data_IF_549730235653
#
_entry.id   IF_549730235653
#
_cell.length_a   1.000
_cell.length_b   1.000
_cell.length_c   1.000
_cell.angle_alpha   90.00
_cell.angle_beta   90.00
_cell.angle_gamma   90.00
#
_symmetry.space_group_name_H-M   'P 1'
#
loop_
_entity.id
_entity.type
_entity.pdbx_description
1 polymer ?
#
# COMPACT_ATOMS: atom_id res chain seq x y z
N UNK A 1 -7.89 2.21 -14.05
CA UNK A 1 -6.63 2.14 -14.91
C UNK A 1 -5.30 2.78 -13.92
N UNK A 2 -4.96 4.05 -13.69
CA UNK A 2 -4.13 5.03 -12.99
C UNK A 2 -3.35 4.05 -12.15
N UNK A 3 -3.89 3.52 -11.45
CA UNK A 3 -3.56 3.00 -10.42
C UNK A 3 -2.68 1.65 -10.36
N UNK A 4 -2.85 1.00 -11.34
CA UNK A 4 -2.38 -0.47 -12.49
C UNK A 4 -0.86 -0.05 -12.82
N UNK A 5 -0.97 1.44 -13.73
CA UNK A 5 -0.01 2.19 -14.53
C UNK A 5 1.44 2.84 -12.90
N UNK A 6 0.58 3.22 -12.05
CA UNK A 6 1.69 4.00 -10.62
C UNK A 6 2.51 2.21 -10.45
N UNK A 7 2.55 1.33 -10.26
CA UNK A 7 2.41 -0.02 -9.29
C UNK A 7 3.32 -0.53 -10.70
N UNK A 8 3.10 -0.59 -11.55
CA UNK A 8 3.90 -0.83 -12.97
C UNK A 8 5.02 -0.17 -12.71
N UNK A 9 5.20 0.86 -13.15
CA UNK A 9 5.99 2.53 -13.00
C UNK A 9 6.75 2.30 -11.51
N UNK A 10 6.52 2.16 -10.52
CA UNK A 10 6.88 2.04 -9.42
C UNK A 10 7.98 0.86 -8.75
N UNK A 11 7.64 -0.25 -9.50
CA UNK A 11 8.21 -1.37 -9.19
C UNK A 11 9.58 -1.09 -10.70
N UNK A 12 9.32 -0.53 -11.89
CA UNK A 12 10.25 -0.73 -12.72
C UNK A 12 11.05 0.13 -11.97
N UNK A 13 10.73 1.13 -11.70
CA UNK A 13 12.00 2.19 -10.85
C UNK A 13 12.69 1.54 -9.79
N UNK A 14 12.37 1.10 -8.79
CA UNK A 14 12.62 0.30 -7.71
C UNK A 14 14.11 -0.87 -8.10
N UNK A 15 13.82 -0.88 -9.07
CA UNK A 15 14.11 -2.53 -9.81
C UNK A 15 15.43 -1.59 -10.80
N UNK A 16 15.36 -0.60 -11.25
CA UNK A 16 16.44 0.20 -11.93
C UNK A 16 17.25 0.89 -10.30
N UNK A 17 16.95 1.34 -9.31
CA UNK A 17 17.61 1.71 -8.20
C UNK A 17 18.06 0.85 -7.83
N UNK A 18 17.46 -0.34 -7.29
CA UNK A 18 18.20 -1.60 -6.89
C UNK A 18 19.40 -2.18 -7.62
N UNK A 19 19.47 -1.97 -8.97
CA UNK A 19 20.47 -2.34 -10.43
C UNK A 19 21.37 -1.22 -10.29
N UNK A 20 21.56 -0.16 -9.85
CA UNK A 20 22.55 0.78 -9.83
C UNK A 20 22.41 1.44 -10.91
N UNK A 21 21.22 1.54 -11.96
CA UNK A 21 21.03 2.18 -13.16
C UNK A 21 19.84 3.16 -13.18
N UNK A 22 19.78 4.20 -11.96
CA UNK A 22 18.73 5.27 -11.79
C UNK A 22 18.64 6.05 -13.53
N UNK A 23 17.31 5.98 -13.83
CA UNK A 23 16.57 6.50 -14.72
C UNK A 23 15.95 7.55 -14.39
N UNK A 24 16.44 8.54 -14.47
CA UNK A 24 15.40 9.97 -14.22
C UNK A 24 14.45 10.45 -14.71
N UNK A 25 14.41 10.20 -16.04
CA UNK A 25 13.45 10.31 -16.77
C UNK A 25 12.14 9.26 -16.07
N UNK A 26 12.58 8.01 -15.39
CA UNK A 26 11.29 7.34 -14.80
C UNK A 26 10.93 7.75 -13.10
N UNK A 27 11.88 7.97 -12.68
CA UNK A 27 11.47 8.77 -11.67
C UNK A 27 10.64 9.80 -11.74
N UNK A 28 11.11 10.93 -12.32
CA UNK A 28 10.10 11.89 -12.97
C UNK A 28 9.07 11.71 -13.21
N UNK A 29 8.24 10.62 -14.13
CA UNK A 29 7.10 9.50 -14.26
C UNK A 29 6.41 10.08 -13.15
N UNK A 30 6.96 9.06 -12.49
CA UNK A 30 6.76 8.37 -10.92
C UNK A 30 6.24 9.28 -10.11
N UNK A 31 7.07 10.33 -9.72
CA UNK A 31 6.63 11.74 -9.16
C UNK A 31 5.50 12.06 -9.66
N UNK A 32 5.20 12.62 -11.09
CA UNK A 32 4.03 12.91 -11.54
C UNK A 32 2.88 12.46 -11.33
N UNK A 33 2.73 10.65 -11.40
CA UNK A 33 1.58 10.10 -11.02
C UNK A 33 1.47 9.82 -9.41
N UNK A 34 2.24 9.90 -8.35
CA UNK A 34 2.27 10.28 -7.26
C UNK A 34 1.42 11.37 -6.61
N UNK A 35 1.65 12.60 -7.17
CA UNK A 35 1.20 14.38 -7.01
C UNK A 35 -0.21 13.93 -7.48
N UNK A 36 -0.35 13.24 -8.95
CA UNK A 36 -2.25 13.03 -9.54
C UNK A 36 -2.76 12.29 -8.64
N UNK A 37 -2.12 11.03 -8.16
CA UNK A 37 -2.66 10.51 -6.74
C UNK A 37 -3.03 10.87 -5.24
N UNK A 38 -2.19 11.88 -5.30
CA UNK A 38 -2.33 12.29 -3.77
C UNK A 38 -1.51 11.78 -2.80
N UNK A 39 -0.56 10.64 -3.56
CA UNK A 39 0.61 9.83 -2.85
C UNK A 39 1.99 10.81 -2.32
N UNK A 40 2.01 12.01 -2.71
CA UNK A 40 3.07 12.46 -2.66
C UNK A 40 2.65 12.60 -0.69
N UNK A 41 4.60 12.57 -0.31
CA UNK A 41 4.88 12.94 0.93
C UNK A 41 4.13 13.86 1.50
N UNK A 42 4.32 14.83 1.31
CA UNK A 42 3.28 16.13 1.80
C UNK A 42 2.02 15.62 1.95
N UNK A 43 1.04 15.16 0.97
CA UNK A 43 -0.11 14.44 0.84
C UNK A 43 -0.42 13.63 2.02
N UNK A 44 0.08 12.02 2.12
CA UNK A 44 0.22 12.25 3.26
C UNK A 44 0.78 12.34 4.43
N UNK A 45 1.14 13.29 4.72
CA UNK A 45 1.30 13.91 5.88
C UNK A 45 0.19 14.98 6.14
N UNK A 46 -0.17 15.42 5.06
CA UNK A 46 -1.45 15.96 5.12
C UNK A 46 -2.83 15.57 5.88
N UNK A 47 -3.01 14.21 5.66
CA UNK A 47 -4.32 13.60 5.41
C UNK A 47 -3.41 12.70 7.03
N UNK A 48 -2.85 12.70 7.37
CA UNK A 48 -2.39 12.23 8.89
C UNK A 48 -2.22 10.58 8.07
N UNK A 49 -2.16 10.15 7.34
CA UNK A 49 -2.00 8.63 7.30
C UNK A 49 -0.55 8.29 7.13
N UNK A 50 -0.41 7.90 8.62
CA UNK A 50 0.56 6.86 9.47
C UNK A 50 0.10 5.39 9.13
N UNK A 51 1.40 4.78 8.31
CA UNK A 51 1.45 3.46 8.34
C UNK A 51 2.04 3.09 9.54
N UNK A 52 0.62 3.32 10.59
CA UNK A 52 1.11 2.20 11.78
C UNK A 52 1.36 1.08 11.41
N UNK A 53 2.51 0.27 12.19
CA UNK A 53 2.68 -1.20 12.31
C UNK A 53 0.97 -1.59 12.66
N UNK A 54 0.99 -3.01 11.91
CA UNK A 54 -0.23 -3.60 12.37
C UNK A 54 -0.39 -3.21 14.19
N UNK A 55 -1.40 -2.87 14.72
CA UNK A 55 -1.41 -3.52 16.05
C UNK A 55 -1.98 -4.88 16.18
N UNK A 56 -0.71 -5.14 16.89
CA UNK A 56 -1.22 -6.42 17.09
C UNK A 56 -2.39 -6.21 18.33
N UNK A 57 -3.70 -7.17 17.47
CA UNK A 57 -4.65 -7.25 18.36
C UNK A 57 -4.16 -7.94 19.46
N UNK A 58 -4.17 -7.30 21.29
CA UNK A 58 -3.74 -8.09 22.16
C UNK A 58 -5.30 -9.31 21.71
N UNK A 59 -5.41 -10.28 22.07
CA UNK A 59 -6.25 -11.41 21.52
C UNK A 59 -7.28 -11.30 23.11
N UNK A 60 -7.95 -10.10 23.09
CA UNK A 60 -9.14 -10.25 24.34
C UNK A 60 -10.34 -11.17 24.01
N UNK A 61 -9.56 -12.25 24.02
CA UNK A 61 -10.88 -13.35 23.79
C UNK A 61 -12.21 -13.55 23.32
N UNK A 62 -12.33 -12.99 22.46
CA UNK A 62 -13.60 -12.86 21.57
C UNK A 62 -13.47 -14.41 20.68
N UNK A 63 -13.95 -14.81 20.89
CA UNK A 63 -14.14 -16.23 19.82
C UNK A 63 -14.40 -15.97 18.76
N UNK A 64 -14.18 -16.38 17.79
CA UNK A 64 -14.92 -16.35 16.26
C UNK A 64 -15.36 -17.30 15.93
N UNK A 65 -16.38 -17.59 16.66
CA UNK A 65 -17.46 -18.85 16.11
C UNK A 65 -17.25 -18.93 14.88
N UNK A 66 -17.12 -20.02 13.93
CA UNK A 66 -16.85 -20.56 12.64
C UNK A 66 -18.43 -20.73 11.90
N UNK A 67 -18.85 -19.83 11.28
CA UNK A 67 -20.12 -19.72 10.17
C UNK A 67 -20.78 -21.50 10.49
N UNK A 68 -20.08 -21.97 10.40
CA UNK A 68 -20.45 -23.53 9.96
C UNK A 68 -20.99 -24.47 11.20
N UNK A 69 -20.08 -23.74 12.49
CA UNK A 69 -20.59 -24.71 13.41
C UNK A 69 -22.25 -24.27 13.88
N UNK A 70 -22.22 -23.08 13.51
CA UNK A 70 -23.46 -22.17 13.97
C UNK A 70 -24.82 -22.99 13.33
N UNK A 71 -24.53 -23.24 11.98
CA UNK A 71 -25.66 -24.04 10.83
C UNK A 71 -25.88 -25.62 11.14
N UNK A 72 -25.10 -25.86 11.93
CA UNK A 72 -24.68 -27.64 12.36
C UNK A 72 -25.88 -27.96 12.99
N UNK A 73 -26.92 -27.58 13.90
CA UNK A 73 -27.86 -27.81 14.53
C UNK A 73 -29.42 -27.38 14.44
N UNK A 74 -29.30 -27.08 13.17
CA UNK A 74 -30.96 -27.07 12.27
C UNK A 74 -31.41 -28.49 11.17
#
# INVERSE_FOLDING_TARGET
MQVATYLAVRTAAHDALDAGVPNAALLSELRQIEDRLGLSSMALKRLQWEIAEPVKRSQSRGGVIDAADRFSHL
#
